data_IF_217197779306
#
_entry.id   IF_217197779306
#
_cell.length_a   1.000
_cell.length_b   1.000
_cell.length_c   1.000
_cell.angle_alpha   90.00
_cell.angle_beta   90.00
_cell.angle_gamma   90.00
#
_symmetry.space_group_name_H-M   'P 1'
#
loop_
_entity.id
_entity.type
_entity.pdbx_description
1 polymer ?
#
# COMPACT_ATOMS: atom_id res chain seq x y z
N UNK A 1 14.76 -18.72 15.58
CA UNK A 1 15.41 -19.74 15.04
C UNK A 1 15.57 -19.21 13.26
N UNK A 2 16.59 -18.93 12.47
CA UNK A 2 16.87 -18.59 11.16
C UNK A 2 17.65 -19.35 10.60
N UNK A 3 17.33 -19.73 8.90
CA UNK A 3 17.59 -21.18 7.94
C UNK A 3 17.63 -20.35 6.70
N UNK A 4 18.19 -20.88 6.11
CA UNK A 4 19.02 -20.12 4.55
C UNK A 4 19.14 -21.08 3.86
N UNK A 5 18.56 -21.61 2.27
CA UNK A 5 19.03 -22.66 2.03
C UNK A 5 18.99 -22.25 -0.17
N UNK A 6 19.70 -22.65 -0.26
CA UNK A 6 19.87 -22.56 -1.93
C UNK A 6 20.34 -24.26 -2.28
N UNK A 7 19.35 -24.50 -3.57
CA UNK A 7 18.94 -25.66 -3.49
C UNK A 7 18.91 -25.51 -5.43
N UNK A 8 19.89 -26.95 -5.62
CA UNK A 8 20.32 -27.00 -7.03
C UNK A 8 20.87 -25.58 -8.50
N UNK A 9 21.78 -25.17 -7.45
CA UNK A 9 22.58 -23.90 -7.91
C UNK A 9 21.68 -23.02 -7.76
N UNK A 10 20.87 -22.54 -6.91
CA UNK A 10 20.00 -21.14 -6.89
C UNK A 10 18.51 -21.29 -7.61
N UNK A 11 18.18 -22.41 -8.37
CA UNK A 11 16.97 -22.37 -9.12
C UNK A 11 16.16 -22.44 -7.60
N UNK A 12 15.98 -22.67 -6.66
CA UNK A 12 15.08 -22.35 -5.26
C UNK A 12 16.35 -21.69 -4.26
N UNK A 13 15.87 -20.66 -3.52
CA UNK A 13 16.23 -20.10 -2.84
C UNK A 13 15.24 -19.91 -1.52
N UNK A 14 15.65 -20.05 -0.45
CA UNK A 14 14.37 -20.44 0.83
C UNK A 14 15.28 -19.39 1.84
N UNK A 15 14.24 -18.24 2.42
CA UNK A 15 15.02 -17.68 3.68
C UNK A 15 14.06 -17.57 4.91
N UNK A 16 13.91 -18.89 6.08
CA UNK A 16 12.94 -18.50 7.15
C UNK A 16 13.37 -18.15 8.26
N UNK A 17 12.62 -17.38 9.12
CA UNK A 17 12.59 -16.92 10.38
C UNK A 17 11.57 -17.43 11.04
N UNK A 18 12.08 -18.07 12.11
CA UNK A 18 10.78 -18.05 13.25
C UNK A 18 11.42 -17.94 14.41
N UNK A 19 10.52 -17.00 15.20
CA UNK A 19 10.49 -16.83 16.74
C UNK A 19 9.48 -17.09 17.56
N UNK A 20 9.18 -17.79 18.84
CA UNK A 20 8.41 -17.84 19.49
C UNK A 20 8.74 -17.60 20.81
N UNK A 21 7.47 -16.98 21.67
CA UNK A 21 7.86 -16.52 23.32
C UNK A 21 6.50 -16.37 23.69
N UNK A 22 6.53 -15.84 25.04
CA UNK A 22 5.20 -15.62 26.04
C UNK A 22 6.08 -14.06 26.39
N UNK A 23 4.88 -13.34 26.40
CA UNK A 23 5.32 -11.87 26.74
C UNK A 23 4.11 -11.30 27.48
N UNK A 24 3.78 -10.03 27.65
CA UNK A 24 2.01 -9.44 27.80
C UNK A 24 1.58 -8.11 26.64
N UNK A 25 0.69 -8.54 26.41
CA UNK A 25 0.25 -7.38 25.84
C UNK A 25 -0.45 -6.24 26.84
N UNK A 26 -0.09 -5.05 26.58
CA UNK A 26 -0.71 -3.70 27.46
C UNK A 26 -2.07 -3.50 26.23
N UNK A 27 -3.35 -3.73 27.27
CA UNK A 27 -4.49 -2.32 26.50
C UNK A 27 -4.00 -1.21 26.10
N UNK A 28 -4.23 -0.89 24.49
CA UNK A 28 -3.70 0.37 24.21
C UNK A 28 -5.28 1.14 24.45
N UNK A 29 -4.99 2.63 25.25
CA UNK A 29 -5.89 3.59 24.87
C UNK A 29 -5.21 4.36 23.65
N UNK A 30 -5.75 4.80 22.66
CA UNK A 30 -4.86 6.15 22.09
C UNK A 30 -6.03 7.11 21.94
N UNK A 31 -5.27 8.38 21.52
CA UNK A 31 -6.20 9.64 21.48
C UNK A 31 -4.86 10.69 19.78
N UNK A 32 -5.55 11.37 19.40
CA UNK A 32 -4.99 11.81 18.11
C UNK A 32 -4.81 13.41 18.47
N UNK A 33 -3.30 13.31 18.42
CA UNK A 33 -2.62 14.87 19.12
C UNK A 33 -2.91 15.53 17.80
N UNK A 34 -2.58 16.88 17.29
CA UNK A 34 -2.50 17.34 16.40
C UNK A 34 -0.72 18.01 16.28
N UNK A 35 -0.35 17.80 14.97
CA UNK A 35 0.98 18.31 14.90
C UNK A 35 0.93 18.86 13.42
N UNK A 36 2.16 19.58 13.13
CA UNK A 36 2.18 20.36 11.95
C UNK A 36 1.99 19.45 10.66
N UNK A 37 1.24 20.00 9.81
CA UNK A 37 0.62 19.13 8.89
C UNK A 37 2.14 19.00 7.78
N UNK A 38 1.80 17.84 7.60
CA UNK A 38 2.86 16.68 6.86
C UNK A 38 3.68 16.37 7.67
N UNK A 39 3.83 16.10 8.92
CA UNK A 39 4.86 15.46 10.06
C UNK A 39 3.85 14.44 10.62
N UNK A 40 3.05 14.44 10.37
CA UNK A 40 1.27 13.23 11.09
C UNK A 40 1.35 12.33 9.81
N UNK A 41 0.24 11.22 10.59
CA UNK A 41 -0.15 10.19 9.37
C UNK A 41 -1.99 10.29 8.83
N UNK A 42 -2.72 11.13 10.31
CA UNK A 42 -4.14 11.08 10.37
C UNK A 42 -4.71 12.72 9.54
N UNK A 43 -5.71 12.20 9.67
CA UNK A 43 -6.53 13.70 9.59
C UNK A 43 -7.71 13.50 10.08
N UNK A 44 -8.86 14.86 10.58
CA UNK A 44 -9.66 14.93 11.11
C UNK A 44 -10.35 14.91 9.66
N UNK A 45 -11.07 14.19 9.47
CA UNK A 45 -12.60 13.91 7.87
C UNK A 45 -13.48 14.07 7.85
N UNK A 46 -14.20 15.19 9.43
CA UNK A 46 -15.39 15.69 9.49
C UNK A 46 -16.28 15.25 10.76
N UNK A 47 -17.30 16.17 11.30
CA UNK A 47 -18.10 15.71 12.19
C UNK A 47 -19.51 14.81 11.03
N UNK A 48 -18.90 13.94 11.95
CA UNK A 48 -19.94 12.77 11.21
C UNK A 48 -21.45 12.39 11.96
N UNK A 49 -21.24 12.99 13.41
CA UNK A 49 -22.45 12.65 14.36
C UNK A 49 -22.86 13.85 14.55
N UNK A 50 -22.02 15.14 13.69
CA UNK A 50 -23.03 16.91 14.29
C UNK A 50 -22.66 17.43 15.99
N UNK A 51 -21.86 16.52 16.23
CA UNK A 51 -22.18 17.17 17.89
C UNK A 51 -20.75 17.75 18.28
N UNK A 52 -20.07 18.35 16.77
CA UNK A 52 -19.23 19.44 17.25
C UNK A 52 -17.74 18.95 17.68
N UNK A 53 -17.38 18.08 18.57
CA UNK A 53 -16.26 17.19 19.14
C UNK A 53 -15.74 16.53 18.10
N UNK A 54 -14.30 16.63 18.08
CA UNK A 54 -14.04 15.27 17.45
C UNK A 54 -13.45 14.16 18.55
N UNK A 55 -14.64 13.05 17.59
CA UNK A 55 -14.23 11.84 17.98
C UNK A 55 -13.48 11.02 17.48
N UNK A 56 -13.17 9.97 18.23
CA UNK A 56 -11.69 9.08 17.34
C UNK A 56 -12.17 8.16 16.17
N UNK A 57 -13.23 7.94 15.35
CA UNK A 57 -13.95 7.13 14.63
C UNK A 57 -14.05 8.27 13.53
N UNK A 58 -13.89 9.65 13.64
CA UNK A 58 -13.56 10.64 12.81
C UNK A 58 -12.35 10.90 11.76
N UNK A 59 -10.81 10.28 12.67
CA UNK A 59 -10.02 10.24 12.21
C UNK A 59 -9.16 9.16 10.89
N UNK A 60 -9.37 9.45 10.22
CA UNK A 60 -8.88 8.82 8.96
C UNK A 60 -7.28 8.86 8.63
N UNK A 61 -6.86 7.84 8.07
CA UNK A 61 -5.31 8.07 7.54
C UNK A 61 -5.65 9.12 6.22
N UNK A 62 -4.35 9.95 6.34
CA UNK A 62 -4.55 10.98 5.14
C UNK A 62 -3.99 10.90 4.35
N UNK A 63 -4.72 11.40 3.41
CA UNK A 63 -4.96 10.92 1.79
C UNK A 63 -3.64 12.01 1.09
N UNK A 64 -3.78 13.03 1.79
CA UNK A 64 -2.90 13.87 1.17
C UNK A 64 -1.40 14.39 2.10
N UNK A 65 -0.48 14.85 1.89
CA UNK A 65 0.52 15.34 2.80
C UNK A 65 -0.06 16.71 3.68
N UNK A 66 -0.83 17.52 2.61
CA UNK A 66 -1.57 18.51 3.88
C UNK A 66 -2.36 18.29 4.83
N UNK A 67 -2.96 17.28 4.31
CA UNK A 67 -3.30 16.52 5.54
C UNK A 67 -3.49 16.27 6.70
N UNK A 68 -2.09 15.58 7.02
CA UNK A 68 -1.49 14.30 7.69
C UNK A 68 -1.20 15.51 9.00
N UNK A 69 -2.15 16.24 9.32
CA UNK A 69 -1.25 16.97 10.80
C UNK A 69 -2.18 16.35 12.00
N UNK A 70 -2.20 14.88 11.86
CA UNK A 70 -2.36 14.54 13.30
C UNK A 70 -1.58 13.06 13.35
N UNK A 71 -0.74 12.53 14.85
CA UNK A 71 -0.23 11.82 15.22
C UNK A 71 -1.45 10.76 15.99
N UNK A 72 -1.31 9.27 15.59
CA UNK A 72 -2.45 7.98 16.51
C UNK A 72 -1.16 8.29 18.02
N UNK A 73 -1.11 8.21 19.33
CA UNK A 73 -0.42 8.41 20.44
C UNK A 73 -1.14 7.17 21.16
N UNK A 74 -0.49 6.03 21.53
CA UNK A 74 -0.92 5.49 22.99
C UNK A 74 -0.88 5.70 23.68
N UNK A 75 -1.60 5.90 24.56
CA UNK A 75 -1.49 6.06 26.40
C UNK A 75 -1.47 4.85 26.84
N UNK A 76 -0.30 4.70 27.91
CA UNK A 76 -0.24 3.57 28.36
C UNK A 76 -1.38 2.99 29.89
N UNK A 77 -1.90 2.01 29.37
CA UNK A 77 -2.96 1.37 30.85
C UNK A 77 -2.07 0.69 32.04
N UNK A 78 -2.62 0.52 32.41
CA UNK A 78 -2.03 -0.54 33.72
C UNK A 78 -2.32 -2.23 33.51
N UNK A 79 -3.42 -2.34 32.45
CA UNK A 79 -4.11 -3.60 32.08
C UNK A 79 -3.32 -4.85 30.92
N UNK A 80 -2.71 -5.46 31.40
CA UNK A 80 -1.42 -6.42 30.82
C UNK A 80 -2.65 -7.98 30.42
N UNK A 81 -2.64 -8.48 29.63
CA UNK A 81 -2.68 -9.82 29.36
C UNK A 81 -1.57 -10.30 29.16
N UNK A 82 -1.37 -11.49 29.40
CA UNK A 82 0.05 -12.58 29.06
C UNK A 82 -1.11 -13.27 27.57
N UNK A 83 0.50 -13.23 27.00
CA UNK A 83 0.12 -13.21 24.98
C UNK A 83 1.11 -14.47 25.17
N UNK A 84 0.84 -15.36 24.70
CA UNK A 84 2.13 -15.85 23.68
C UNK A 84 2.42 -15.24 22.39
N UNK A 85 3.49 -15.29 21.67
CA UNK A 85 3.86 -14.35 20.48
C UNK A 85 4.69 -15.31 19.62
N UNK A 86 3.78 -15.55 18.24
CA UNK A 86 4.52 -16.39 17.67
C UNK A 86 4.96 -14.92 15.44
N UNK A 87 6.03 -15.37 15.80
CA UNK A 87 6.61 -14.87 14.39
C UNK A 87 7.05 -15.37 13.81
N UNK A 88 7.19 -15.36 12.24
CA UNK A 88 6.96 -16.38 11.36
C UNK A 88 7.43 -15.25 9.92
N UNK A 89 8.51 -15.56 9.28
CA UNK A 89 8.97 -14.75 7.75
C UNK A 89 9.58 -15.64 6.73
N UNK A 90 8.63 -15.97 5.93
CA UNK A 90 9.21 -16.69 4.63
C UNK A 90 9.16 -16.24 3.38
N UNK A 91 10.52 -16.63 2.88
CA UNK A 91 11.07 -16.32 1.26
C UNK A 91 11.11 -17.06 0.80
N UNK A 92 10.51 -17.74 -0.25
CA UNK A 92 10.89 -18.70 -0.83
C UNK A 92 11.06 -17.98 -2.76
N UNK A 93 11.70 -18.18 -3.60
CA UNK A 93 12.10 -17.72 -4.66
C UNK A 93 12.63 -19.29 -5.29
N UNK A 94 12.35 -19.09 -6.69
CA UNK A 94 12.02 -20.07 -7.67
C UNK A 94 12.30 -19.43 -8.89
N UNK A 95 13.99 -19.86 -9.50
CA UNK A 95 14.16 -19.36 -10.58
C UNK A 95 14.98 -20.14 -11.72
N UNK A 96 13.79 -21.01 -11.83
CA UNK A 96 14.51 -21.80 -13.11
C UNK A 96 15.56 -21.47 -14.11
N UNK A 97 15.86 -20.52 -14.24
CA UNK A 97 16.90 -19.30 -15.39
C UNK A 97 18.25 -20.23 -14.55
N UNK A 98 18.37 -20.16 -13.43
CA UNK A 98 19.68 -20.52 -12.59
C UNK A 98 20.17 -21.83 -13.34
N UNK A 99 19.08 -22.67 -13.30
CA UNK A 99 19.64 -24.09 -13.78
C UNK A 99 19.52 -24.39 -14.84
N UNK A 100 18.44 -23.59 -16.01
CA UNK A 100 18.56 -23.97 -17.74
C UNK A 100 19.34 -22.66 -18.16
N UNK A 101 20.35 -22.82 -18.21
CA UNK A 101 21.30 -22.09 -18.48
C UNK A 101 21.91 -22.71 -20.51
N UNK A 102 21.70 -21.85 -21.07
CA UNK A 102 21.87 -22.09 -22.65
C UNK A 102 21.08 -23.42 -23.42
N UNK A 103 20.01 -23.31 -22.42
CA UNK A 103 18.68 -24.83 -23.21
C UNK A 103 17.60 -24.13 -24.31
N UNK A 104 18.14 -25.02 -25.30
CA UNK A 104 17.08 -25.25 -26.38
C UNK A 104 15.37 -25.54 -26.04
N UNK A 105 14.26 -25.35 -26.81
CA UNK A 105 12.54 -25.76 -26.80
C UNK A 105 12.72 -25.01 -25.67
N UNK A 106 11.28 -26.51 -24.82
CA UNK A 106 10.44 -26.14 -23.89
C UNK A 106 12.02 -25.65 -22.83
N UNK A 107 12.49 -25.79 -21.90
CA UNK A 107 13.64 -25.82 -20.86
C UNK A 107 14.07 -23.96 -21.28
N UNK A 108 14.02 -23.50 -22.38
CA UNK A 108 14.26 -21.78 -22.22
C UNK A 108 12.70 -21.20 -22.46
N UNK A 109 11.95 -21.78 -22.53
CA UNK A 109 10.30 -20.70 -22.20
C UNK A 109 10.11 -21.12 -20.48
N UNK A 110 10.74 -22.58 -19.81
CA UNK A 110 10.31 -22.56 -18.21
C UNK A 110 11.48 -21.34 -17.83
N UNK A 111 12.76 -21.24 -18.10
CA UNK A 111 14.03 -20.57 -17.64
C UNK A 111 13.40 -19.00 -17.81
N UNK A 112 11.94 -18.29 -18.55
CA UNK A 112 11.78 -17.03 -18.56
C UNK A 112 10.49 -16.83 -17.53
N UNK A 113 10.36 -17.79 -16.61
CA UNK A 113 9.37 -17.82 -15.43
C UNK A 113 10.27 -17.28 -14.39
N UNK A 114 9.87 -16.99 -13.14
CA UNK A 114 10.47 -16.99 -11.61
C UNK A 114 9.07 -16.80 -10.80
N UNK A 115 9.52 -17.22 -9.52
CA UNK A 115 8.33 -17.30 -8.74
C UNK A 115 8.88 -15.99 -7.69
N UNK A 116 7.97 -15.80 -6.85
CA UNK A 116 8.49 -15.15 -5.11
C UNK A 116 7.91 -15.11 -4.42
N UNK A 117 7.71 -15.80 -3.53
CA UNK A 117 6.62 -15.83 -2.18
C UNK A 117 7.34 -15.67 -0.92
N UNK A 118 6.61 -14.06 -0.63
CA UNK A 118 7.10 -13.76 0.97
C UNK A 118 5.43 -13.73 1.80
N UNK A 119 5.53 -14.72 2.90
CA UNK A 119 4.78 -14.67 3.70
C UNK A 119 5.15 -14.34 5.37
N UNK A 120 5.45 -13.17 5.88
CA UNK A 120 5.06 -12.83 7.09
C UNK A 120 4.13 -13.03 8.08
N UNK A 121 4.14 -13.18 9.06
CA UNK A 121 3.00 -12.99 10.14
C UNK A 121 4.01 -12.54 11.61
N UNK A 122 3.14 -11.77 12.41
CA UNK A 122 3.05 -11.88 13.51
C UNK A 122 2.10 -11.30 14.45
N UNK A 123 1.87 -12.84 15.57
CA UNK A 123 0.77 -13.27 15.90
C UNK A 123 0.85 -12.63 17.32
N UNK A 124 0.10 -12.59 18.25
CA UNK A 124 -0.44 -12.79 19.82
C UNK A 124 -1.33 -13.00 20.02
N UNK A 125 -1.64 -14.34 20.78
CA UNK A 125 -2.63 -15.18 21.09
C UNK A 125 -2.86 -15.24 22.70
N UNK A 126 -4.19 -15.64 23.65
CA UNK A 126 -4.52 -16.30 24.29
C UNK A 126 -4.47 -17.90 24.44
N UNK A 127 -4.35 -18.23 23.53
CA UNK A 127 -4.54 -19.92 23.00
C UNK A 127 -3.09 -20.62 24.30
N UNK A 128 -3.99 -21.02 24.94
CA UNK A 128 -3.18 -22.13 25.98
C UNK A 128 -2.86 -23.13 25.74
N UNK A 129 -2.59 -23.93 24.29
CA UNK A 129 -2.33 -24.40 23.66
C UNK A 129 -0.90 -24.28 23.16
N UNK A 130 -0.33 -25.16 23.07
CA UNK A 130 1.44 -24.39 22.94
C UNK A 130 1.40 -24.58 21.39
N UNK A 131 1.05 -26.23 21.21
CA UNK A 131 1.36 -26.28 19.48
C UNK A 131 0.58 -25.24 18.67
N UNK A 132 -0.70 -24.85 19.40
CA UNK A 132 -2.40 -24.18 18.75
C UNK A 132 -1.37 -22.69 18.54
N UNK A 133 -0.78 -22.33 19.85
CA UNK A 133 -0.44 -20.80 19.41
C UNK A 133 1.10 -20.90 19.21
N UNK A 134 1.87 -22.16 18.89
CA UNK A 134 2.96 -21.70 17.25
C UNK A 134 2.21 -21.88 16.62
N UNK A 135 1.47 -22.07 15.95
CA UNK A 135 1.45 -22.68 14.63
C UNK A 135 1.26 -20.80 14.21
N UNK A 136 1.65 -20.50 13.18
CA UNK A 136 1.57 -19.25 12.23
C UNK A 136 0.74 -19.28 11.14
N UNK A 137 0.12 -20.19 11.01
CA UNK A 137 -0.91 -20.60 9.58
C UNK A 137 -2.27 -20.76 10.11
N UNK A 138 -2.47 -20.68 11.64
CA UNK A 138 -3.78 -21.69 12.11
C UNK A 138 -4.55 -20.04 12.54
N UNK A 139 -4.21 -18.90 12.26
CA UNK A 139 -4.52 -17.37 12.76
C UNK A 139 -5.63 -16.95 11.65
N UNK A 140 -7.09 -17.39 11.89
CA UNK A 140 -8.04 -16.48 11.78
C UNK A 140 -8.20 -15.50 12.01
N UNK A 141 -8.27 -14.67 11.69
CA UNK A 141 -8.22 -12.89 12.35
C UNK A 141 -9.66 -12.71 12.97
N UNK A 142 -10.98 -13.68 13.01
CA UNK A 142 -12.30 -13.10 13.38
C UNK A 142 -12.15 -14.35 14.87
N UNK A 143 -10.64 -14.56 15.40
CA UNK A 143 -10.47 -15.88 16.63
C UNK A 143 -10.83 -14.62 17.78
N UNK A 144 -11.70 -14.43 18.52
CA UNK A 144 -11.42 -14.21 20.13
C UNK A 144 -10.06 -13.89 20.58
N UNK A 145 -9.39 -15.59 20.43
CA UNK A 145 -8.39 -15.92 21.18
C UNK A 145 -7.01 -14.99 20.64
N UNK A 146 -7.28 -14.38 18.90
CA UNK A 146 -6.15 -13.85 18.58
C UNK A 146 -6.04 -12.45 18.80
N UNK A 147 -5.30 -11.94 19.97
CA UNK A 147 -5.07 -10.41 20.36
C UNK A 147 -4.48 -9.55 19.51
N UNK A 148 -3.48 -9.81 18.84
CA UNK A 148 -2.69 -8.98 18.02
C UNK A 148 -2.31 -9.70 16.80
N UNK A 149 -2.54 -9.35 15.47
CA UNK A 149 -1.75 -9.65 14.06
C UNK A 149 -1.63 -9.21 12.98
N UNK A 150 -0.56 -9.50 12.91
CA UNK A 150 0.12 -8.51 11.42
C UNK A 150 1.15 -9.35 10.24
N UNK A 151 -0.05 -9.99 9.44
CA UNK A 151 0.31 -10.48 8.55
C UNK A 151 0.23 -9.89 7.15
N UNK A 152 1.24 -10.55 6.35
CA UNK A 152 1.97 -10.12 5.08
C UNK A 152 2.03 -11.26 4.33
N UNK A 153 1.02 -11.88 3.08
CA UNK A 153 1.16 -12.97 2.30
C UNK A 153 1.67 -11.91 0.71
N UNK A 154 2.60 -12.36 -0.08
CA UNK A 154 2.82 -11.47 -1.25
C UNK A 154 3.88 -12.94 -2.11
N UNK A 155 2.39 -13.14 -3.16
CA UNK A 155 3.18 -14.17 -4.27
C UNK A 155 2.85 -13.76 -5.88
N UNK A 156 4.67 -13.04 -6.61
CA UNK A 156 4.29 -12.94 -7.91
C UNK A 156 4.95 -13.90 -8.36
N UNK A 157 4.22 -14.30 -9.22
CA UNK A 157 4.59 -15.12 -10.48
C UNK A 157 4.93 -14.17 -11.63
N UNK A 158 6.48 -14.14 -11.81
CA UNK A 158 7.13 -13.24 -13.38
C UNK A 158 7.17 -13.91 -14.75
N UNK A 159 6.80 -13.27 -15.42
CA UNK A 159 7.42 -14.23 -16.59
C UNK A 159 8.60 -13.08 -17.58
N UNK A 160 9.15 -13.08 -18.02
CA UNK A 160 10.13 -12.32 -18.89
C UNK A 160 11.06 -11.57 -17.82
N UNK A 161 10.81 -11.39 -16.73
CA UNK A 161 11.38 -10.52 -15.67
C UNK A 161 12.50 -9.50 -15.88
N UNK A 162 13.17 -10.09 -16.41
CA UNK A 162 14.78 -9.56 -17.05
C UNK A 162 14.77 -9.23 -18.59
N UNK A 163 13.90 -9.27 -18.73
CA UNK A 163 13.60 -9.23 -20.70
C UNK A 163 13.39 -6.91 -20.45
N UNK A 164 14.57 -6.78 -22.03
CA UNK A 164 14.37 -5.53 -22.24
C UNK A 164 13.04 -5.35 -23.08
N UNK A 165 12.58 -5.94 -23.04
CA UNK A 165 11.28 -6.11 -24.46
C UNK A 165 10.16 -6.03 -23.75
N UNK A 166 9.89 -7.29 -23.46
CA UNK A 166 8.33 -7.37 -22.69
C UNK A 166 8.14 -8.20 -21.47
N UNK A 167 7.29 -7.97 -20.24
CA UNK A 167 7.19 -8.38 -19.07
C UNK A 167 6.13 -8.63 -18.53
N UNK A 168 5.32 -9.54 -17.78
CA UNK A 168 3.91 -10.10 -17.27
C UNK A 168 4.97 -10.06 -15.74
N UNK A 169 3.95 -9.58 -15.17
CA UNK A 169 4.09 -10.15 -13.65
C UNK A 169 2.55 -10.26 -13.25
N UNK A 170 2.24 -10.91 -11.98
CA UNK A 170 0.85 -11.46 -11.41
C UNK A 170 1.56 -11.71 -10.19
N UNK A 171 0.79 -10.40 -9.22
CA UNK A 171 1.40 -10.72 -8.02
C UNK A 171 -0.21 -10.90 -6.87
N UNK A 172 -0.62 -11.95 -6.26
CA UNK A 172 -1.31 -11.94 -5.41
C UNK A 172 -1.05 -11.71 -3.94
N UNK A 173 -1.71 -10.66 -3.14
CA UNK A 173 -1.30 -9.92 -2.15
C UNK A 173 -2.41 -10.37 -0.86
N UNK A 174 -1.72 -9.85 0.08
CA UNK A 174 -3.04 -10.40 1.24
C UNK A 174 -2.38 -9.72 2.61
N UNK A 175 -2.91 -8.55 2.95
CA UNK A 175 -2.61 -7.64 4.28
C UNK A 175 -3.65 -7.83 5.27
N UNK A 176 -3.23 -8.06 6.43
CA UNK A 176 -3.73 -8.28 7.18
C UNK A 176 -3.65 -8.01 8.89
N UNK A 177 -4.14 -6.82 9.55
CA UNK A 177 -3.93 -6.20 10.71
C UNK A 177 -5.13 -6.27 11.92
N UNK A 178 -4.68 -6.51 12.59
CA UNK A 178 -6.00 -6.98 14.07
C UNK A 178 -5.48 -5.74 15.31
N UNK A 179 -5.70 -5.57 15.89
CA UNK A 179 -5.46 -4.60 16.99
C UNK A 179 -6.08 -4.76 18.10
N UNK A 180 -5.87 -4.83 19.43
CA UNK A 180 -6.69 -5.15 21.19
C UNK A 180 -6.54 -3.57 21.31
N UNK A 181 -7.54 -3.12 21.33
CA UNK A 181 -7.92 -1.32 21.90
C UNK A 181 -8.40 -1.66 23.48
N UNK A 182 -8.39 -0.67 24.11
CA UNK A 182 -9.34 -0.21 25.30
C UNK A 182 -10.59 -0.70 25.11
N UNK A 183 -11.54 -0.10 23.99
CA UNK A 183 -12.29 -0.53 23.18
C UNK A 183 -12.89 -1.54 22.85
N UNK A 184 -12.08 -2.77 21.97
CA UNK A 184 -12.49 -3.90 21.69
C UNK A 184 -11.59 -4.09 20.50
N UNK A 185 -11.51 -4.86 19.92
CA UNK A 185 -10.83 -5.54 18.18
C UNK A 185 -11.23 -4.17 17.58
N UNK A 186 -10.38 -3.88 16.54
CA UNK A 186 -10.35 -3.27 15.27
C UNK A 186 -9.30 -3.74 14.10
N UNK A 187 -9.64 -4.56 13.31
CA UNK A 187 -9.45 -5.47 11.88
C UNK A 187 -9.53 -4.52 10.35
N UNK A 188 -8.13 -4.54 10.04
CA UNK A 188 -7.99 -4.25 8.13
C UNK A 188 -7.38 -5.66 7.60
N UNK A 189 -7.78 -5.84 6.64
CA UNK A 189 -8.18 -6.74 5.69
C UNK A 189 -8.20 -6.20 4.04
N UNK A 190 -6.95 -6.29 3.57
CA UNK A 190 -6.47 -5.83 1.97
C UNK A 190 -6.03 -7.35 1.19
N UNK A 191 -6.94 -7.56 0.56
CA UNK A 191 -6.56 -9.12 -0.39
C UNK A 191 -6.80 -8.43 -1.73
N UNK A 192 -5.80 -8.51 -2.81
CA UNK A 192 -5.79 -8.03 -3.97
C UNK A 192 -4.92 -9.11 -5.27
N UNK A 193 -5.59 -8.84 -6.24
CA UNK A 193 -4.17 -9.71 -7.49
C UNK A 193 -4.19 -8.26 -7.95
N UNK A 194 -2.73 -8.28 -8.32
CA UNK A 194 -1.76 -7.17 -9.00
C UNK A 194 -1.36 -8.02 -10.50
N UNK A 195 -1.48 -7.17 -11.50
CA UNK A 195 -1.16 -7.87 -13.00
C UNK A 195 -0.72 -6.40 -13.45
N UNK A 196 0.70 -6.57 -13.73
CA UNK A 196 1.80 -5.74 -14.14
C UNK A 196 2.17 -6.15 -15.57
N UNK A 197 1.81 -5.39 -16.87
CA UNK A 197 1.95 -5.89 -18.15
C UNK A 197 3.65 -4.76 -18.55
N UNK A 198 4.31 -5.08 -19.60
CA UNK A 198 5.42 -4.03 -19.85
C UNK A 198 5.57 -4.50 -20.82
N UNK A 199 5.06 -3.61 -22.08
CA UNK A 199 6.12 -4.01 -23.40
C UNK A 199 6.92 -2.46 -24.16
N UNK A 200 8.64 -3.25 -24.19
CA UNK A 200 9.28 -1.56 -24.74
C UNK A 200 9.17 -1.82 -26.05
N UNK A 201 8.05 -1.34 -26.75
CA UNK A 201 7.60 -1.40 -28.63
C UNK A 201 9.09 -1.32 -29.28
N UNK A 202 10.08 0.03 -28.79
CA UNK A 202 11.26 0.25 -28.86
C UNK A 202 12.08 1.13 -28.08
N UNK A 203 13.04 1.64 -28.32
CA UNK A 203 14.07 2.24 -27.16
C UNK A 203 13.02 3.41 -27.41
N UNK A 204 11.79 4.06 -27.50
CA UNK A 204 11.75 5.22 -27.48
C UNK A 204 10.34 5.03 -27.09
N UNK A 205 9.46 4.01 -27.26
CA UNK A 205 8.15 3.83 -27.07
C UNK A 205 8.31 3.00 -25.88
N UNK A 206 7.45 2.92 -24.98
CA UNK A 206 6.95 1.51 -23.96
C UNK A 206 5.35 2.06 -23.49
N UNK A 207 4.94 0.90 -23.61
CA UNK A 207 3.20 0.29 -22.98
C UNK A 207 3.72 -0.13 -22.28
N UNK A 208 2.86 0.23 -20.90
CA UNK A 208 2.48 -0.61 -19.55
C UNK A 208 0.86 -0.32 -19.46
N UNK A 209 0.81 -1.71 -18.80
CA UNK A 209 -0.55 -1.34 -18.33
C UNK A 209 -0.98 -2.09 -17.00
N UNK A 210 -1.46 -2.09 -15.52
CA UNK A 210 -1.35 -2.41 -13.97
C UNK A 210 -2.86 -2.64 -14.25
N UNK A 211 -3.51 -3.86 -13.57
CA UNK A 211 -4.45 -3.51 -13.53
C UNK A 211 -4.67 -4.56 -11.85
N UNK A 212 -5.37 -4.14 -11.21
CA UNK A 212 -5.65 -4.52 -9.58
C UNK A 212 -7.22 -4.60 -9.37
N UNK A 213 -7.56 -6.04 -9.05
CA UNK A 213 -9.26 -6.27 -8.34
C UNK A 213 -8.73 -7.12 -6.89
N UNK A 214 -9.84 -6.55 -6.29
CA UNK A 214 -9.62 -7.12 -4.80
C UNK A 214 -10.73 -6.67 -4.01
N UNK A 215 -10.82 -6.96 -2.75
CA UNK A 215 -11.29 -6.91 -1.29
C UNK A 215 -10.49 -5.37 -0.66
N UNK A 216 -11.23 -5.01 0.33
CA UNK A 216 -10.77 -4.33 1.07
C UNK A 216 -11.65 -4.29 2.75
N UNK A 217 -11.48 -4.42 3.79
CA UNK A 217 -12.66 -5.11 5.13
C UNK A 217 -12.51 -4.18 6.20
N UNK A 218 -12.90 -3.89 6.80
CA UNK A 218 -12.42 -3.03 8.04
C UNK A 218 -13.47 -3.54 8.53
N UNK A 219 -13.75 -3.59 9.90
CA UNK A 219 -14.27 -4.29 11.08
C UNK A 219 -14.30 -3.51 12.47
N UNK A 220 -14.50 -3.24 13.40
CA UNK A 220 -14.68 -2.49 14.30
C UNK A 220 -15.49 -3.04 15.67
N UNK A 221 -15.40 -3.90 16.46
CA UNK A 221 -15.88 -3.94 17.85
C UNK A 221 -17.07 -2.58 18.30
N UNK A 222 -16.17 -1.31 18.21
CA UNK A 222 -16.53 -0.22 19.40
C UNK A 222 -17.50 0.93 17.92
N UNK A 223 -16.94 0.69 17.17
CA UNK A 223 -17.19 2.22 16.24
C UNK A 223 -17.64 0.76 14.42
N UNK A 224 -18.75 0.60 14.96
CA UNK A 224 -19.85 -0.10 13.60
C UNK A 224 -20.25 0.64 12.24
N UNK A 225 -20.10 2.06 12.61
CA UNK A 225 -20.01 3.07 10.95
C UNK A 225 -18.47 3.09 10.83
N UNK A 226 -17.35 2.39 11.06
CA UNK A 226 -16.47 1.96 10.25
C UNK A 226 -16.00 0.58 10.06
N UNK A 227 -17.16 -0.09 9.48
CA UNK A 227 -17.48 -1.81 9.03
C UNK A 227 -17.74 -1.26 7.61
N UNK A 228 -16.80 -1.87 6.62
CA UNK A 228 -16.95 -1.42 5.63
C UNK A 228 -16.56 -2.70 4.53
N UNK A 229 -16.96 -3.27 3.47
CA UNK A 229 -16.21 -4.22 2.55
C UNK A 229 -16.24 -4.15 1.19
N UNK A 230 -15.15 -3.19 0.95
CA UNK A 230 -15.31 -2.50 -0.58
C UNK A 230 -14.52 -3.95 -1.42
N UNK A 231 -15.40 -3.90 -2.79
CA UNK A 231 -14.42 -4.77 -3.62
C UNK A 231 -14.38 -3.75 -4.76
N UNK A 232 -13.42 -4.18 -5.16
CA UNK A 232 -12.61 -2.61 -6.30
C UNK A 232 -11.95 -3.17 -7.59
N UNK A 233 -11.93 -2.52 -8.78
CA UNK A 233 -11.37 -3.00 -9.57
C UNK A 233 -10.77 -1.74 -10.13
N UNK A 234 -9.00 -1.67 -10.57
CA UNK A 234 -8.89 -0.79 -11.42
C UNK A 234 -7.29 -1.06 -12.63
N UNK A 235 -7.66 -0.62 -13.49
CA UNK A 235 -7.17 -0.82 -14.44
C UNK A 235 -6.33 0.63 -15.59
N UNK A 236 -5.08 0.50 -15.23
CA UNK A 236 -4.06 1.60 -15.44
C UNK A 236 -3.32 1.18 -16.63
N UNK A 237 -3.62 1.79 -17.59
CA UNK A 237 -2.49 1.71 -19.13
C UNK A 237 -1.83 2.91 -18.87
N UNK A 238 -0.80 2.93 -18.94
CA UNK A 238 0.59 4.22 -19.05
C UNK A 238 1.38 3.94 -20.47
N UNK A 239 1.38 5.30 -21.30
CA UNK A 239 2.13 4.96 -22.75
C UNK A 239 3.06 6.06 -22.16
N UNK A 240 4.58 5.47 -22.63
CA UNK A 240 5.91 6.42 -22.32
C UNK A 240 6.70 6.85 -23.39
N UNK A 241 7.01 7.90 -23.62
CA UNK A 241 8.07 8.05 -24.72
C UNK A 241 9.02 9.31 -24.33
N UNK A 242 10.21 8.12 -24.36
CA UNK A 242 11.60 8.58 -24.17
C UNK A 242 12.73 8.47 -25.20
N UNK A 243 12.54 9.57 -25.69
CA UNK A 243 13.82 9.52 -27.14
C UNK A 243 15.58 9.30 -26.91
N UNK A 244 15.98 9.48 -25.56
CA UNK A 244 17.13 9.63 -24.97
C UNK A 244 16.84 8.87 -23.45
N UNK A 245 18.25 9.43 -22.72
CA UNK A 245 18.16 9.13 -21.10
C UNK A 245 17.76 10.52 -20.55
N UNK A 246 17.71 11.07 -21.34
CA UNK A 246 17.37 12.48 -20.68
C UNK A 246 15.53 13.01 -20.27
N UNK A 247 14.85 12.66 -21.38
CA UNK A 247 13.33 12.85 -21.28
C UNK A 247 12.73 11.46 -21.19
N UNK A 248 11.29 11.82 -20.46
CA UNK A 248 10.79 11.11 -20.68
C UNK A 248 9.21 11.53 -20.64
N UNK A 249 8.20 11.33 -21.41
CA UNK A 249 6.92 12.12 -21.36
C UNK A 249 5.75 10.56 -21.24
N UNK A 250 5.17 10.50 -20.40
CA UNK A 250 4.36 9.38 -19.71
C UNK A 250 2.79 10.21 -20.04
N UNK A 251 1.85 9.31 -20.52
CA UNK A 251 0.01 9.62 -20.67
C UNK A 251 0.23 8.27 -19.77
N UNK A 252 -1.11 8.96 -18.83
CA UNK A 252 -1.71 7.60 -17.82
C UNK A 252 -3.04 8.28 -18.19
N UNK A 253 -3.79 6.81 -17.96
CA UNK A 253 -5.00 6.86 -17.70
C UNK A 253 -5.79 5.60 -16.48
N UNK A 254 -6.49 5.69 -15.34
CA UNK A 254 -6.94 4.73 -14.54
C UNK A 254 -8.17 5.18 -14.47
N UNK A 255 -8.98 3.72 -15.40
CA UNK A 255 -9.76 3.91 -14.73
C UNK A 255 -10.36 3.14 -12.78
N UNK A 256 -11.09 3.14 -12.52
CA UNK A 256 -11.02 2.49 -11.02
C UNK A 256 -12.68 2.56 -10.68
N UNK A 257 -13.31 1.07 -10.15
CA UNK A 257 -14.45 1.07 -9.91
C UNK A 257 -14.03 0.52 -8.19
N UNK A 258 -15.05 1.18 -7.28
CA UNK A 258 -15.29 0.86 -5.96
C UNK A 258 -16.74 0.40 -5.65
N UNK A 259 -17.29 -0.56 -4.69
CA UNK A 259 -18.47 -0.85 -4.42
C UNK A 259 -18.21 -1.44 -3.01
N UNK A 260 -19.24 -0.75 -2.05
CA UNK A 260 -19.07 -1.22 -0.72
C UNK A 260 -20.08 -2.58 -0.91
N UNK A 261 -19.65 -3.69 -0.11
CA UNK A 261 -20.38 -4.82 -0.47
C UNK A 261 -20.81 -5.47 0.56
N UNK A 262 -21.04 -4.84 1.98
CA UNK A 262 -21.71 -4.54 3.15
C UNK A 262 -23.12 -5.03 3.05
N UNK A 263 -23.21 -5.99 3.96
CA UNK A 263 -25.23 -6.17 3.98
C UNK A 263 -25.64 -4.68 4.07
N UNK A 264 -26.74 -4.45 2.94
CA UNK A 264 -27.60 -3.52 3.01
C UNK A 264 -26.82 -2.31 2.14
N UNK A 265 -25.57 -2.49 1.95
CA UNK A 265 -24.53 -0.92 1.72
C UNK A 265 -25.29 -0.76 0.17
N UNK A 266 -25.15 0.64 -0.25
CA UNK A 266 -25.09 0.63 -1.57
C UNK A 266 -23.98 2.05 -2.13
N UNK A 267 -23.10 1.77 -1.57
CA UNK A 267 -22.16 3.06 -1.56
C UNK A 267 -21.05 2.29 -3.04
N UNK A 268 -21.08 3.17 -4.21
CA UNK A 268 -20.32 2.97 -5.28
C UNK A 268 -19.59 4.33 -6.22
N UNK A 269 -18.36 3.90 -6.57
CA UNK A 269 -18.07 4.79 -7.52
C UNK A 269 -17.54 4.34 -8.30
N UNK A 270 -17.47 4.95 -9.54
CA UNK A 270 -16.95 5.43 -10.59
C UNK A 270 -15.84 6.10 -10.84
N UNK A 271 -14.53 5.72 -11.12
CA UNK A 271 -13.26 6.85 -11.40
C UNK A 271 -12.86 6.99 -12.36
N UNK A 272 -12.23 8.16 -12.36
CA UNK A 272 -11.53 7.77 -14.27
C UNK A 272 -10.33 9.13 -13.69
N UNK A 273 -8.76 8.84 -13.83
CA UNK A 273 -7.68 9.63 -13.29
C UNK A 273 -7.28 9.46 -14.80
N UNK A 274 -7.10 11.35 -15.40
CA UNK A 274 -6.22 11.36 -16.53
C UNK A 274 -4.80 12.14 -16.59
N UNK A 275 -3.77 11.47 -16.92
CA UNK A 275 -2.62 12.42 -16.44
C UNK A 275 -1.39 12.43 -17.25
N UNK A 276 -0.40 13.41 -16.78
CA UNK A 276 0.67 13.39 -17.71
C UNK A 276 1.32 13.71 -17.02
N UNK A 277 3.00 12.77 -16.69
CA UNK A 277 3.93 12.83 -16.40
C UNK A 277 5.45 13.00 -17.25
N UNK A 278 6.13 14.07 -16.99
CA UNK A 278 7.26 14.66 -17.84
C UNK A 278 8.51 14.82 -16.61
N UNK A 279 9.23 13.56 -16.97
CA UNK A 279 10.94 13.43 -16.17
C UNK A 279 12.08 14.21 -16.91
N UNK A 280 12.72 14.93 -16.48
CA UNK A 280 13.96 15.13 -17.16
C UNK A 280 15.18 14.28 -16.08
N UNK A 281 16.04 13.95 -16.59
CA UNK A 281 16.98 13.10 -15.78
C UNK A 281 18.55 13.87 -16.29
N UNK A 282 19.67 14.11 -15.72
CA UNK A 282 20.74 15.07 -16.02
C UNK A 282 21.76 14.02 -14.63
N UNK A 283 22.68 13.91 -15.52
CA UNK A 283 23.93 13.49 -14.45
C UNK A 283 24.64 14.47 -13.67
N UNK A 284 24.20 15.90 -13.99
CA UNK A 284 25.03 16.67 -13.84
C UNK A 284 23.88 18.01 -12.63
N UNK A 285 22.49 18.26 -13.16
CA UNK A 285 21.36 18.93 -12.75
C UNK A 285 20.50 17.81 -12.11
N UNK A 286 21.10 16.32 -11.81
CA UNK A 286 19.50 15.53 -11.02
C UNK A 286 18.35 15.43 -11.56
N UNK A 287 17.70 15.20 -11.21
CA UNK A 287 16.00 14.76 -11.88
C UNK A 287 15.06 15.38 -11.19
N UNK A 288 13.92 15.76 -12.42
CA UNK A 288 12.70 16.87 -12.18
C UNK A 288 12.06 15.84 -12.67
N UNK A 289 10.77 15.97 -11.83
CA UNK A 289 9.66 15.37 -12.36
C UNK A 289 8.32 16.74 -12.47
N UNK A 290 7.54 16.55 -13.49
CA UNK A 290 6.29 17.37 -13.57
C UNK A 290 5.09 16.24 -13.38
N UNK A 291 3.86 16.49 -12.70
CA UNK A 291 2.51 15.91 -12.68
C UNK A 291 1.74 16.65 -12.82
N UNK A 292 0.69 15.79 -13.80
CA UNK A 292 -0.73 17.11 -14.10
C UNK A 292 -1.77 16.05 -13.94
N UNK A 293 -2.63 15.46 -13.41
CA UNK A 293 -3.93 14.69 -13.22
C UNK A 293 -5.33 15.21 -12.92
N UNK A 294 -6.09 15.03 -13.42
CA UNK A 294 -7.42 15.32 -13.64
C UNK A 294 -7.93 14.12 -13.45
N UNK A 295 -9.11 14.06 -12.19
CA UNK A 295 -9.70 13.27 -11.55
C UNK A 295 -11.18 13.24 -11.27
N UNK A 296 -11.88 12.89 -11.73
CA UNK A 296 -13.23 12.57 -12.52
C UNK A 296 -14.08 11.56 -11.34
N UNK A 297 -14.59 11.68 -10.26
CA UNK A 297 -15.45 10.58 -9.15
C UNK A 297 -17.23 10.91 -9.55
N UNK A 298 -17.74 9.81 -9.90
CA UNK A 298 -18.81 9.99 -9.27
C UNK A 298 -19.18 8.62 -8.54
N UNK A 299 -19.84 9.66 -7.00
CA UNK A 299 -20.36 8.65 -6.13
C UNK A 299 -21.58 9.08 -5.97
N UNK A 300 -22.18 7.84 -5.61
CA UNK A 300 -23.83 7.70 -5.41
C UNK A 300 -24.44 7.84 -4.14
N UNK A 301 -23.41 7.85 -2.90
CA UNK A 301 -23.79 8.60 -1.63
C UNK A 301 -23.45 9.51 -0.34
N UNK A 302 -23.31 9.95 0.48
CA UNK A 302 -23.58 11.30 1.20
C UNK A 302 -21.76 11.02 1.20
N UNK A 303 -20.95 11.97 1.09
CA UNK A 303 -19.80 12.46 1.19
C UNK A 303 -19.26 12.23 2.61
N UNK A 304 -20.25 12.55 3.85
CA UNK A 304 -19.12 12.76 5.34
C UNK A 304 -19.75 11.64 5.78
N UNK A 305 -18.82 10.52 5.51
CA UNK A 305 -19.13 9.23 6.10
C UNK A 305 -17.33 8.64 6.28
N UNK A 306 -17.06 7.53 7.28
CA UNK A 306 -15.68 6.93 7.05
C UNK A 306 -15.50 5.92 5.80
N UNK A 307 -16.96 5.70 5.16
CA UNK A 307 -16.96 4.73 3.95
C UNK A 307 -16.83 6.08 2.74
N UNK A 308 -17.20 7.07 2.80
CA UNK A 308 -17.44 7.87 1.72
C UNK A 308 -15.53 8.43 1.43
N UNK A 309 -15.04 8.51 2.47
CA UNK A 309 -13.64 8.99 2.99
C UNK A 309 -12.81 7.72 2.34
N UNK A 310 -13.00 6.36 2.76
CA UNK A 310 -12.28 5.35 2.07
C UNK A 310 -12.31 5.10 0.61
N UNK A 311 -13.48 4.84 -0.29
CA UNK A 311 -14.03 5.08 -1.14
C UNK A 311 -13.65 6.44 -2.29
N UNK A 312 -13.41 7.67 -1.98
CA UNK A 312 -12.99 9.09 -2.22
C UNK A 312 -11.35 9.01 -2.42
N UNK A 313 -11.10 8.15 -1.47
CA UNK A 313 -9.53 8.33 -0.96
C UNK A 313 -9.13 9.81 -0.98
N UNK A 314 -10.15 10.71 0.18
CA UNK A 314 -10.01 12.04 0.69
C UNK A 314 -10.06 12.93 -0.93
N UNK A 315 -10.35 12.35 -1.63
CA UNK A 315 -11.06 13.58 -2.60
C UNK A 315 -12.85 13.73 -2.52
N UNK A 316 -12.83 14.58 -3.79
CA UNK A 316 -14.46 14.75 -3.72
C UNK A 316 -15.18 14.28 -4.76
N UNK A 317 -16.46 14.32 -4.78
CA UNK A 317 -17.15 13.91 -6.29
C UNK A 317 -17.29 15.07 -6.91
N UNK A 318 -17.28 14.83 -8.26
CA UNK A 318 -16.88 15.37 -9.36
C UNK A 318 -15.45 15.68 -9.87
N UNK A 319 -15.26 16.78 -10.13
CA UNK A 319 -13.85 17.12 -10.84
C UNK A 319 -12.98 17.47 -9.54
N UNK A 320 -11.38 16.76 -9.84
CA UNK A 320 -10.69 17.17 -8.43
C UNK A 320 -9.24 17.45 -9.52
N UNK A 321 -8.71 18.19 -9.56
CA UNK A 321 -7.07 18.35 -10.25
C UNK A 321 -6.15 18.07 -9.07
N UNK A 322 -5.01 17.51 -9.50
CA UNK A 322 -4.11 17.29 -8.58
C UNK A 322 -2.57 17.71 -10.08
N UNK A 323 -1.72 18.06 -8.71
CA UNK A 323 -0.04 18.40 -9.68
C UNK A 323 0.53 18.10 -8.80
N UNK A 324 2.33 17.83 -9.40
CA UNK A 324 3.40 18.11 -8.57
C UNK A 324 4.07 18.01 -9.29
N UNK A 325 5.51 19.05 -8.19
CA UNK A 325 6.75 18.80 -9.17
C UNK A 325 7.69 18.47 -8.06
N UNK A 326 8.51 17.38 -8.69
CA UNK A 326 9.79 17.26 -7.19
C UNK A 326 11.07 17.30 -8.21
N UNK A 327 12.14 17.95 -7.54
CA UNK A 327 13.27 18.33 -8.02
C UNK A 327 14.64 17.44 -6.77
N UNK A 328 15.23 16.36 -7.44
CA UNK A 328 16.30 15.62 -6.56
C UNK A 328 17.63 16.61 -7.30
N UNK A 329 18.32 17.23 -6.98
CA UNK A 329 19.78 17.56 -7.12
C UNK A 329 20.92 16.73 -5.71
N UNK A 330 21.43 16.43 -6.76
CA UNK A 330 23.21 16.25 -5.78
C UNK A 330 23.47 17.90 -6.24
N UNK A 331 23.90 18.41 -4.88
CA UNK A 331 24.56 20.09 -5.09
C UNK A 331 26.25 19.71 -4.69
N UNK A 332 27.05 18.70 -4.19
CA UNK A 332 27.59 18.63 -3.86
C UNK A 332 28.28 16.86 -3.74
N UNK A 333 29.20 16.81 -3.71
CA UNK A 333 29.33 14.99 -3.11
C UNK A 333 29.31 14.10 -2.56
N UNK A 334 28.95 15.80 -1.11
CA UNK A 334 28.39 15.24 0.18
C UNK A 334 26.44 15.95 0.25
N UNK A 335 26.26 16.30 -0.64
CA UNK A 335 24.78 17.14 -0.23
C UNK A 335 23.97 16.62 -1.50
N UNK A 336 22.92 15.64 -1.25
CA UNK A 336 21.64 15.88 -2.27
C UNK A 336 20.47 16.93 -1.33
N UNK A 337 20.15 17.58 -2.18
CA UNK A 337 18.64 18.33 -2.07
C UNK A 337 17.69 17.63 -3.00
N UNK A 338 16.57 17.74 -2.16
CA UNK A 338 15.39 17.38 -2.06
C UNK A 338 13.97 18.56 -2.37
N UNK A 339 13.05 18.69 -3.16
CA UNK A 339 12.21 19.67 -3.07
C UNK A 339 11.19 19.14 -3.39
N UNK A 340 10.29 19.18 -3.32
CA UNK A 340 8.54 18.72 -3.23
C UNK A 340 7.53 20.15 -3.31
N UNK A 341 7.38 19.78 -4.29
CA UNK A 341 5.93 20.46 -4.66
C UNK A 341 4.44 19.97 -5.17
N UNK A 342 3.28 19.85 -4.08
CA UNK A 342 2.03 19.70 -4.41
C UNK A 342 1.24 20.64 -4.19
N UNK A 343 0.14 20.47 -5.35
CA UNK A 343 -1.16 21.01 -5.08
C UNK A 343 -2.25 20.26 -5.89
N UNK A 344 -3.57 20.59 -5.24
CA UNK A 344 -4.50 19.75 -5.36
C UNK A 344 -5.37 21.17 -5.22
N UNK A 345 -6.82 20.48 -6.19
CA UNK A 345 -8.38 21.59 -6.47
C UNK A 345 -9.26 20.47 -6.39
N UNK A 346 -9.66 19.80 -4.78
CA UNK A 346 -11.07 19.28 -4.92
C UNK A 346 -12.26 20.11 -5.55
N UNK A 347 -13.45 19.19 -5.83
CA UNK A 347 -14.58 19.90 -6.21
C UNK A 347 -15.14 20.69 -5.38
N UNK A 348 -15.10 21.71 -5.35
CA UNK A 348 -16.13 23.36 -4.85
C UNK A 348 -15.00 23.36 -3.45
N UNK A 349 -13.83 23.22 -3.42
CA UNK A 349 -13.07 24.04 -2.70
C UNK A 349 -12.10 25.17 -2.95
N UNK A 350 -10.87 25.50 -2.22
CA UNK A 350 -10.35 26.49 -2.67
C UNK A 350 -8.60 25.41 -2.85
N UNK A 351 -7.67 26.19 -3.81
CA UNK A 351 -6.48 25.27 -4.39
C UNK A 351 -5.89 25.16 -3.20
N UNK A 352 -5.18 23.84 -2.89
CA UNK A 352 -4.13 23.99 -1.63
C UNK A 352 -3.20 23.34 -2.30
N UNK A 353 -1.62 24.13 -1.79
CA UNK A 353 -1.01 24.25 -1.79
C UNK A 353 0.43 23.56 -0.64
N UNK A 354 0.91 23.00 -0.97
CA UNK A 354 1.90 21.93 -0.30
C UNK A 354 3.63 21.61 -0.69
N UNK A 355 4.26 22.30 0.16
CA UNK A 355 5.85 22.53 -0.33
C UNK A 355 7.02 22.19 0.52
N UNK A 356 7.87 21.12 0.72
CA UNK A 356 8.89 20.57 1.19
C UNK A 356 10.50 20.60 0.81
N UNK A 357 10.98 20.74 1.64
CA UNK A 357 12.84 20.92 1.06
C UNK A 357 12.82 19.75 1.93
N UNK A 358 14.02 19.00 1.46
CA UNK A 358 14.85 17.98 2.55
C UNK A 358 16.40 18.34 2.11
N UNK A 359 17.30 18.55 2.77
CA UNK A 359 18.82 18.55 2.45
C UNK A 359 19.34 17.15 3.01
N UNK A 360 19.73 16.34 2.55
CA UNK A 360 20.77 14.76 3.36
C UNK A 360 22.12 15.37 2.85
N UNK A 361 23.31 15.23 3.61
CA UNK A 361 24.53 15.11 3.96
C UNK A 361 24.51 13.44 3.50
N UNK A 362 25.65 13.31 3.10
CA UNK A 362 26.51 12.10 3.40
C UNK A 362 27.69 11.96 3.63
N UNK A 363 28.67 12.05 4.22
CA UNK A 363 29.98 11.71 4.79
C UNK A 363 30.66 10.52 4.42
#
# INVERSE_FOLDING_TARGET
MEYNATIWKGLITSTTFFEAGTGQELKKEYAYVEVTPGTGVYTYAGDYNGNGVKDLDEFEIAAFADQANFIKVFLPTNEYVKTRTNQFNQVLTINPAAWFIETKGWRSFVARFSNQVSYRIDNKTLEKDVLKALNPFDANIDDSLLVTSNAAFRNTLSFNRNSTVFGLDATLQSNTSKSFLTNGFESRVLQSLVNNFRWNINRIFSLQATTENGTRKSASEFFSNRDYEIEFYSLEPKFSIQPGLSFRTSLTYEFKNKQNVAPNATEKSDQHDGGIELKFSSVKKGVATAKFNVIIIDYNAPENTPIAYEILEGLKKGTNYTWGLSLQRNLSNSIQLNLNYEGRKPQGTNIIHTGGVQARAFF
#
